data_IF_448253028904
#
_entry.id   IF_448253028904
#
_cell.length_a   1.000
_cell.length_b   1.000
_cell.length_c   1.000
_cell.angle_alpha   90.00
_cell.angle_beta   90.00
_cell.angle_gamma   90.00
#
_symmetry.space_group_name_H-M   'P 1'
#
loop_
_entity.id
_entity.type
_entity.pdbx_description
1 polymer ?
#
# COMPACT_ATOMS: atom_id res chain seq x y z
N UNK A 1 -21.58 -53.20 84.15
CA UNK A 1 -22.75 -52.22 83.64
C UNK A 1 -21.74 -52.38 82.41
N UNK A 2 -22.55 -52.87 80.77
CA UNK A 2 -22.08 -52.86 79.94
C UNK A 2 -21.16 -51.34 78.98
N UNK A 3 -20.82 -52.10 77.94
CA UNK A 3 -20.31 -50.66 76.96
C UNK A 3 -19.38 -49.49 76.89
N UNK A 4 -19.33 -49.10 75.68
CA UNK A 4 -19.26 -49.55 74.49
C UNK A 4 -17.69 -49.92 73.49
N UNK A 5 -17.75 -49.92 71.92
CA UNK A 5 -16.88 -51.09 71.51
C UNK A 5 -15.57 -49.85 70.67
N UNK A 6 -14.10 -51.07 70.29
CA UNK A 6 -13.11 -50.63 69.89
C UNK A 6 -13.47 -49.89 68.46
N UNK A 7 -13.72 -48.96 68.12
CA UNK A 7 -13.01 -48.47 66.39
C UNK A 7 -11.56 -48.54 65.93
N UNK A 8 -11.62 -49.23 65.17
CA UNK A 8 -10.47 -49.05 64.21
C UNK A 8 -11.04 -48.43 63.04
N UNK A 9 -9.90 -47.95 62.22
CA UNK A 9 -10.28 -47.30 61.12
C UNK A 9 -9.91 -45.70 60.76
N UNK A 10 -9.78 -45.10 60.08
CA UNK A 10 -8.49 -45.17 58.61
C UNK A 10 -7.65 -44.30 58.57
N UNK A 11 -6.52 -44.19 58.85
CA UNK A 11 -5.07 -43.11 58.27
C UNK A 11 -4.95 -43.67 57.00
N UNK A 12 -5.30 -44.10 56.59
CA UNK A 12 -4.51 -44.67 54.88
C UNK A 12 -5.68 -44.27 53.36
N UNK A 13 -7.14 -43.97 53.69
CA UNK A 13 -7.72 -43.06 52.86
C UNK A 13 -7.71 -41.77 52.67
N UNK A 14 -6.67 -40.74 53.54
CA UNK A 14 -6.18 -40.17 53.20
C UNK A 14 -5.22 -39.85 52.45
N UNK A 15 -3.75 -40.11 52.80
CA UNK A 15 -2.62 -40.13 52.55
C UNK A 15 -3.14 -40.49 50.35
N UNK A 16 -3.78 -41.26 50.15
CA UNK A 16 -4.34 -41.75 48.89
C UNK A 16 -5.03 -41.21 47.90
N UNK A 17 -5.80 -39.86 48.73
CA UNK A 17 -6.47 -38.99 47.55
C UNK A 17 -5.36 -37.44 47.55
N UNK A 18 -4.67 -36.98 48.41
CA UNK A 18 -3.18 -36.20 48.27
C UNK A 18 -2.90 -36.21 47.22
N UNK A 19 -2.07 -37.76 46.83
CA UNK A 19 -1.84 -38.71 45.59
C UNK A 19 -2.34 -38.22 44.53
N UNK A 20 -3.62 -38.28 44.09
CA UNK A 20 -4.44 -38.48 42.77
C UNK A 20 -4.74 -37.03 42.77
N UNK A 21 -4.39 -35.82 43.62
CA UNK A 21 -5.03 -34.76 43.22
C UNK A 21 -3.86 -34.07 42.69
N UNK A 22 -2.39 -34.46 43.45
CA UNK A 22 -1.41 -33.92 43.32
C UNK A 22 -0.65 -34.84 41.30
N UNK A 23 -1.46 -35.87 40.78
CA UNK A 23 -1.54 -36.03 39.83
C UNK A 23 -2.24 -35.53 38.86
N UNK A 24 -3.17 -34.51 38.92
CA UNK A 24 -4.11 -33.64 38.11
C UNK A 24 -3.65 -32.44 38.08
N UNK A 25 -2.82 -31.73 38.91
CA UNK A 25 -1.68 -30.68 38.90
C UNK A 25 -0.53 -30.38 38.58
N UNK A 26 -0.26 -31.17 37.73
CA UNK A 26 0.95 -31.20 36.63
C UNK A 26 0.10 -30.28 35.61
N UNK A 27 1.78 -29.05 35.28
CA UNK A 27 1.26 -28.22 34.26
C UNK A 27 1.30 -29.35 32.92
N UNK A 28 0.52 -29.57 31.75
CA UNK A 28 0.71 -30.49 30.87
C UNK A 28 2.05 -29.60 30.01
N UNK A 29 3.17 -29.88 30.61
CA UNK A 29 4.18 -29.86 29.28
C UNK A 29 3.44 -30.02 27.80
N UNK A 30 3.24 -29.71 27.06
CA UNK A 30 2.84 -29.82 25.77
C UNK A 30 3.85 -29.68 25.03
N UNK A 31 4.29 -30.90 24.58
CA UNK A 31 5.27 -30.79 23.47
C UNK A 31 5.58 -29.90 22.85
N UNK A 32 6.61 -29.34 23.14
CA UNK A 32 7.15 -27.88 22.07
C UNK A 32 7.04 -28.77 20.70
N UNK A 33 5.73 -28.41 20.15
CA UNK A 33 5.85 -29.34 18.53
C UNK A 33 6.77 -29.12 18.02
N UNK A 34 7.55 -29.93 17.32
CA UNK A 34 8.79 -29.80 16.38
C UNK A 34 8.97 -28.41 15.54
N UNK A 35 10.01 -27.68 15.39
CA UNK A 35 10.28 -26.67 14.33
C UNK A 35 9.21 -27.42 13.35
N UNK A 36 8.92 -27.00 13.10
CA UNK A 36 7.62 -27.20 12.20
C UNK A 36 8.15 -27.52 10.60
N UNK A 37 7.64 -29.11 10.00
CA UNK A 37 7.48 -29.62 8.90
C UNK A 37 6.77 -28.45 8.21
N UNK A 38 6.51 -27.34 8.14
CA UNK A 38 6.05 -25.96 6.88
C UNK A 38 6.99 -26.46 5.80
N UNK A 39 6.22 -26.38 4.49
CA UNK A 39 7.13 -26.46 3.47
C UNK A 39 8.08 -25.39 3.29
N UNK A 40 9.27 -25.31 3.00
CA UNK A 40 9.95 -24.76 2.31
C UNK A 40 9.48 -24.13 0.92
N UNK A 41 8.92 -23.33 0.78
CA UNK A 41 8.22 -22.72 -0.46
C UNK A 41 7.87 -21.31 -0.48
N UNK A 42 7.01 -21.40 -1.70
CA UNK A 42 6.87 -19.84 -2.22
C UNK A 42 5.46 -19.75 -2.13
N UNK A 43 4.88 -19.17 -1.16
CA UNK A 43 3.67 -18.42 -1.88
C UNK A 43 2.64 -17.24 -1.97
N UNK A 44 2.52 -17.14 -3.20
CA UNK A 44 2.53 -16.06 -4.12
C UNK A 44 0.44 -15.56 -3.99
N UNK A 45 0.30 -14.68 -3.55
CA UNK A 45 -1.00 -13.89 -3.37
C UNK A 45 -1.34 -12.84 -4.57
N UNK A 46 -2.30 -13.12 -5.02
CA UNK A 46 -2.65 -12.02 -6.09
C UNK A 46 -2.93 -10.33 -5.66
N UNK A 47 -3.81 -9.69 -6.42
CA UNK A 47 -4.74 -8.44 -6.05
C UNK A 47 -5.48 -8.39 -4.47
N UNK A 48 -5.73 -7.86 -3.64
CA UNK A 48 -5.63 -7.93 -2.35
C UNK A 48 -7.07 -6.52 -2.46
N UNK A 49 -6.92 -5.58 -2.98
CA UNK A 49 -7.58 -4.45 -3.28
C UNK A 49 -8.48 -4.29 -1.71
N UNK A 50 -7.77 -4.23 -0.88
CA UNK A 50 -8.43 -3.32 0.82
C UNK A 50 -9.16 -4.59 1.20
N UNK A 51 -9.41 -5.76 1.00
CA UNK A 51 -9.93 -6.84 1.85
C UNK A 51 -9.56 -7.86 2.63
N UNK A 52 -9.31 -6.92 3.62
CA UNK A 52 -8.14 -7.59 4.73
C UNK A 52 -8.69 -8.68 4.94
N UNK A 53 -10.13 -8.78 5.66
CA UNK A 53 -10.45 -9.79 5.92
C UNK A 53 -10.42 -11.41 5.00
N UNK A 54 -10.67 -11.29 3.69
CA UNK A 54 -10.68 -12.79 3.01
C UNK A 54 -8.96 -13.08 2.70
N UNK A 55 -8.02 -11.73 2.99
CA UNK A 55 -6.54 -11.69 2.89
C UNK A 55 -6.21 -12.58 3.99
N UNK A 56 -6.39 -12.05 4.90
CA UNK A 56 -6.29 -12.51 6.31
C UNK A 56 -6.58 -14.03 6.47
N UNK A 57 -7.90 -14.51 5.91
CA UNK A 57 -8.68 -15.69 5.94
C UNK A 57 -7.34 -16.65 4.81
N UNK A 58 -6.92 -16.13 4.10
CA UNK A 58 -5.64 -16.91 3.08
C UNK A 58 -4.59 -17.04 3.68
N UNK A 59 -3.96 -16.26 4.43
CA UNK A 59 -2.55 -16.21 4.86
C UNK A 59 -2.84 -17.29 6.17
N UNK A 60 -3.74 -16.92 6.87
CA UNK A 60 -4.31 -18.27 7.63
C UNK A 60 -4.56 -19.29 7.42
N UNK A 61 -5.10 -19.81 6.44
CA UNK A 61 -5.66 -21.18 5.44
C UNK A 61 -4.24 -21.80 5.52
N UNK A 62 -3.22 -20.89 4.82
CA UNK A 62 -1.87 -21.39 4.98
C UNK A 62 -0.88 -21.05 5.72
N UNK A 63 -1.42 -21.10 6.57
CA UNK A 63 -0.68 -20.91 7.77
C UNK A 63 0.67 -20.37 7.94
N UNK A 64 0.51 -18.83 7.08
CA UNK A 64 1.39 -17.60 7.47
C UNK A 64 1.47 -16.90 8.24
N UNK A 65 0.58 -16.82 8.87
CA UNK A 65 -0.03 -15.81 9.72
C UNK A 65 -0.90 -16.53 11.45
N UNK A 66 -0.89 -16.46 12.40
CA UNK A 66 -1.82 -17.04 13.56
C UNK A 66 -2.89 -16.46 13.93
N UNK A 67 -4.02 -16.40 14.61
CA UNK A 67 -5.40 -15.59 15.38
C UNK A 67 -5.11 -14.27 15.31
N UNK A 68 -3.42 -13.75 15.55
CA UNK A 68 -3.24 -12.48 16.26
C UNK A 68 -2.53 -11.67 14.77
N UNK A 69 -2.68 -12.14 13.97
CA UNK A 69 -1.92 -12.01 12.78
C UNK A 69 -0.46 -12.07 13.00
N UNK A 70 0.25 -12.78 13.80
CA UNK A 70 1.87 -12.64 13.45
C UNK A 70 2.24 -13.49 12.62
N UNK A 71 3.46 -13.66 12.15
CA UNK A 71 4.53 -14.64 11.49
C UNK A 71 4.17 -16.07 11.95
N UNK A 72 3.29 -16.93 11.66
CA UNK A 72 4.16 -18.61 11.94
C UNK A 72 4.34 -18.70 10.26
N UNK A 73 4.55 -18.76 9.60
CA UNK A 73 4.95 -19.40 8.21
C UNK A 73 6.85 -20.06 7.90
N UNK A 74 7.11 -19.59 9.04
CA UNK A 74 8.45 -20.54 9.42
C UNK A 74 9.60 -20.11 8.29
N UNK A 75 10.08 -20.72 7.51
CA UNK A 75 10.98 -20.18 6.36
C UNK A 75 10.19 -20.37 5.18
N UNK A 76 9.16 -20.36 4.70
CA UNK A 76 8.54 -20.21 3.49
C UNK A 76 8.70 -18.42 3.10
N UNK A 77 8.58 -18.42 1.96
CA UNK A 77 8.56 -17.28 1.54
C UNK A 77 7.08 -16.61 0.72
N UNK A 78 6.35 -15.47 1.54
CA UNK A 78 5.21 -14.71 0.74
C UNK A 78 5.77 -13.93 0.02
N UNK A 79 4.87 -14.04 -1.49
CA UNK A 79 5.16 -13.36 -2.52
C UNK A 79 3.66 -12.54 -2.55
N UNK A 80 3.64 -11.15 -2.14
CA UNK A 80 2.34 -10.50 -2.71
C UNK A 80 2.85 -9.33 -4.05
N UNK A 81 1.69 -9.94 -5.07
CA UNK A 81 2.13 -9.35 -6.35
C UNK A 81 1.03 -8.03 -6.57
N UNK A 82 1.18 -7.14 -6.17
CA UNK A 82 0.78 -5.64 -5.93
C UNK A 82 -0.32 -5.46 -6.14
N UNK A 83 -0.92 -4.49 -5.95
CA UNK A 83 -2.57 -4.21 -5.52
C UNK A 83 -3.15 -4.50 -4.10
N UNK A 84 -2.39 -3.83 -3.46
CA UNK A 84 -3.48 -4.27 -2.02
C UNK A 84 -4.25 -3.35 -1.46
N UNK A 85 -3.98 -1.77 -2.44
CA UNK A 85 -5.03 -0.38 -1.96
C UNK A 85 -5.98 -1.11 -3.25
N UNK A 86 -6.58 0.19 -2.49
CA UNK A 86 -8.43 0.99 -3.52
C UNK A 86 -9.77 -0.61 -3.46
N UNK A 87 -10.67 0.31 -3.97
CA UNK A 87 -11.71 -0.42 -3.92
C UNK A 87 -12.45 -1.25 -2.64
N UNK A 88 -11.87 -2.05 -2.09
CA UNK A 88 -11.94 -2.95 -1.09
C UNK A 88 -12.24 -1.52 0.27
N UNK A 89 -12.72 -2.00 1.55
CA UNK A 89 -12.41 -1.18 2.69
C UNK A 89 -11.38 -0.90 3.51
N UNK A 90 -10.57 -1.58 3.40
CA UNK A 90 -9.68 -1.84 4.78
C UNK A 90 -8.38 -1.80 4.26
N UNK A 91 -7.94 -1.06 2.96
CA UNK A 91 -6.39 -0.67 2.47
C UNK A 91 -5.27 -0.49 3.73
N UNK A 92 -5.53 0.49 4.64
CA UNK A 92 -4.80 0.33 5.46
C UNK A 92 -4.07 -0.71 6.67
N UNK A 93 -5.38 -1.53 6.89
CA UNK A 93 -4.91 -2.83 8.01
C UNK A 93 -3.89 -3.69 6.58
N UNK A 94 -4.47 -4.03 5.46
CA UNK A 94 -3.95 -4.69 4.44
C UNK A 94 -1.70 -3.88 4.76
N UNK A 95 -2.22 -2.77 4.48
CA UNK A 95 -0.56 -2.10 4.52
C UNK A 95 -0.12 -2.47 5.99
N UNK A 96 -0.46 -1.76 7.38
CA UNK A 96 -0.15 -2.34 8.31
C UNK A 96 0.56 -3.47 8.79
N UNK A 97 0.01 -4.46 8.22
CA UNK A 97 -0.37 -6.37 8.08
C UNK A 97 1.01 -6.59 7.47
N UNK A 98 1.19 -6.27 5.77
CA UNK A 98 2.33 -6.51 5.15
C UNK A 98 3.42 -6.51 6.24
N UNK A 99 3.38 -4.22 6.22
CA UNK A 99 4.36 -4.09 6.89
C UNK A 99 5.07 -4.55 8.12
N UNK A 100 3.92 -4.91 8.74
CA UNK A 100 4.71 -6.47 10.16
C UNK A 100 5.02 -7.19 9.43
N UNK A 101 4.27 -8.29 8.94
CA UNK A 101 4.90 -9.34 8.09
C UNK A 101 6.61 -9.37 7.43
N UNK A 102 6.79 -7.99 7.25
CA UNK A 102 8.27 -8.10 6.67
C UNK A 102 8.85 -8.06 7.51
N UNK A 103 8.61 -7.27 8.70
CA UNK A 103 9.44 -7.30 9.90
C UNK A 103 9.59 -8.66 10.87
N UNK A 104 8.60 -9.40 10.57
CA UNK A 104 8.51 -10.69 11.61
C UNK A 104 9.29 -11.93 10.71
N UNK A 105 9.11 -12.20 9.26
CA UNK A 105 9.54 -13.06 8.74
C UNK A 105 10.56 -13.71 8.99
N UNK A 106 11.59 -12.87 8.52
CA UNK A 106 13.13 -12.87 8.73
C UNK A 106 13.46 -13.54 9.69
N UNK A 107 12.71 -13.01 11.51
CA UNK A 107 12.98 -13.41 12.46
C UNK A 107 12.79 -15.34 12.47
N UNK A 108 11.87 -15.59 11.84
CA UNK A 108 11.48 -16.91 11.59
C UNK A 108 12.48 -17.59 10.89
N UNK A 109 13.46 -17.15 9.83
CA UNK A 109 14.02 -17.30 8.50
C UNK A 109 13.04 -17.85 7.27
N UNK A 110 11.99 -16.52 7.52
CA UNK A 110 11.01 -16.76 6.01
C UNK A 110 11.39 -15.26 5.81
N UNK A 111 10.33 -15.14 4.32
CA UNK A 111 10.66 -14.36 3.73
C UNK A 111 9.00 -13.34 3.00
N UNK A 112 9.07 -12.23 3.50
CA UNK A 112 7.39 -11.27 2.87
C UNK A 112 8.34 -10.70 1.62
N UNK A 113 7.81 -10.72 0.12
CA UNK A 113 8.28 -10.05 -0.94
C UNK A 113 7.13 -9.50 -1.14
N UNK A 114 6.76 -8.17 -0.72
CA UNK A 114 5.70 -7.44 -1.22
C UNK A 114 6.24 -6.60 -2.59
N UNK A 115 5.04 -6.63 -3.72
CA UNK A 115 5.55 -5.85 -5.19
C UNK A 115 4.72 -4.99 -5.66
N UNK A 116 5.73 -3.80 -6.10
CA UNK A 116 4.31 -2.98 -6.74
C UNK A 116 3.61 -3.36 -7.67
N UNK A 117 2.28 -3.05 -7.51
CA UNK A 117 1.39 -2.99 -8.12
C UNK A 117 0.96 -1.41 -8.89
N UNK A 118 0.14 -1.43 -9.93
CA UNK A 118 -0.60 -0.36 -10.34
C UNK A 118 -1.25 0.71 -9.25
N UNK A 119 -1.73 0.05 -8.49
CA UNK A 119 -2.78 0.88 -7.56
C UNK A 119 -1.85 1.68 -6.48
N UNK A 120 -0.38 0.96 -6.04
CA UNK A 120 0.27 1.39 -5.17
C UNK A 120 1.38 3.11 -6.34
N UNK A 121 1.42 2.71 -7.54
CA UNK A 121 1.91 3.76 -7.94
C UNK A 121 1.26 4.62 -8.36
N UNK A 122 -0.48 4.82 -8.51
CA UNK A 122 -1.61 5.43 -8.75
C UNK A 122 -1.38 6.06 -7.42
N UNK A 123 -1.31 5.79 -6.57
CA UNK A 123 -1.48 6.39 -5.25
C UNK A 123 -0.36 7.11 -4.73
N UNK A 124 0.55 6.65 -4.69
CA UNK A 124 2.01 7.30 -4.99
C UNK A 124 2.10 8.60 -5.80
N UNK A 125 1.79 8.54 -6.78
CA UNK A 125 1.58 9.34 -7.45
C UNK A 125 0.54 10.15 -7.75
N UNK A 126 -0.75 10.33 -6.67
CA UNK A 126 -1.55 10.86 -6.61
C UNK A 126 -3.11 11.13 -7.92
N UNK A 127 -2.93 9.62 -8.61
CA UNK A 127 -4.06 9.18 -9.35
C UNK A 127 -5.31 8.65 -8.19
N UNK A 128 -5.93 9.05 -7.74
CA UNK A 128 -7.04 8.41 -7.33
C UNK A 128 -8.58 8.29 -7.65
N UNK A 129 -8.32 7.88 -8.85
CA UNK A 129 -9.39 7.69 -9.79
C UNK A 129 -10.36 6.26 -9.30
N UNK A 130 -9.31 5.51 -8.29
CA UNK A 130 -9.95 4.19 -7.83
C UNK A 130 -10.15 4.54 -6.26
N UNK A 131 -9.64 5.47 -5.68
CA UNK A 131 -10.14 5.04 -4.39
C UNK A 131 -11.39 6.08 -3.33
N UNK A 132 -11.93 5.14 -2.48
CA UNK A 132 -12.73 5.31 -2.57
C UNK A 132 -13.28 5.87 -1.08
N UNK A 133 -14.65 6.68 -1.02
CA UNK A 133 -14.88 7.73 0.30
C UNK A 133 -14.29 6.27 1.66
N UNK A 134 -14.80 5.45 1.28
CA UNK A 134 -14.28 4.44 2.74
C UNK A 134 -12.89 4.25 2.65
N UNK A 135 -12.06 4.58 1.72
CA UNK A 135 -10.58 4.55 1.80
C UNK A 135 -10.09 5.88 2.68
N UNK A 136 -10.50 6.79 2.60
CA UNK A 136 -10.40 8.23 2.93
C UNK A 136 -10.69 8.05 4.26
N UNK A 137 -11.90 7.83 4.48
CA UNK A 137 -12.37 7.17 6.20
C UNK A 137 -11.22 6.73 6.69
N UNK A 138 -10.52 5.31 6.52
CA UNK A 138 -9.79 4.59 7.40
C UNK A 138 -8.51 5.81 7.63
N UNK A 139 -7.84 6.62 6.96
CA UNK A 139 -6.93 7.67 7.55
C UNK A 139 -7.56 9.05 8.31
N UNK A 140 -8.56 9.28 8.55
CA UNK A 140 -9.78 10.19 9.43
C UNK A 140 -8.72 9.59 10.95
N UNK A 141 -8.78 11.34 11.68
CA UNK A 141 -8.57 11.50 12.98
C UNK A 141 -9.60 12.69 13.40
N UNK A 142 -9.25 12.78 14.82
CA UNK A 142 -9.93 13.65 15.29
C UNK A 142 -9.69 15.55 14.81
N UNK A 143 -8.56 15.21 14.35
CA UNK A 143 -8.44 16.63 13.23
C UNK A 143 -9.09 17.04 11.95
N UNK A 144 -9.82 15.75 11.11
CA UNK A 144 -10.14 15.84 10.30
C UNK A 144 -10.80 16.37 9.21
N UNK A 145 -11.76 17.10 9.97
CA UNK A 145 -12.92 18.03 9.64
C UNK A 145 -12.07 19.68 9.49
N UNK A 146 -11.27 19.91 10.43
CA UNK A 146 -10.85 20.77 10.01
C UNK A 146 -9.45 20.91 9.31
N UNK A 147 -8.61 19.99 9.25
CA UNK A 147 -7.59 19.89 8.12
C UNK A 147 -8.38 19.97 6.63
N UNK A 148 -9.41 19.16 6.50
CA UNK A 148 -10.23 19.25 5.50
C UNK A 148 -10.47 21.16 5.36
N UNK A 149 -11.19 21.44 5.96
CA UNK A 149 -11.34 23.09 5.61
C UNK A 149 -9.71 23.91 5.88
N UNK A 150 -9.58 23.79 6.44
CA UNK A 150 -7.98 24.43 6.17
C UNK A 150 -7.52 24.01 4.48
N UNK A 151 -7.26 23.08 4.57
CA UNK A 151 -7.17 22.84 3.03
C UNK A 151 -8.02 23.57 1.59
N UNK A 152 -9.29 23.88 1.91
CA UNK A 152 -10.31 24.31 1.49
C UNK A 152 -9.97 25.64 1.03
N UNK A 153 -9.66 26.21 2.32
CA UNK A 153 -8.99 27.77 2.50
C UNK A 153 -7.43 28.13 2.02
N UNK A 154 -6.89 26.94 2.02
CA UNK A 154 -5.75 27.11 0.99
C UNK A 154 -5.62 27.10 -0.42
N UNK A 155 -6.31 26.36 -0.91
CA UNK A 155 -7.05 26.31 -2.11
C UNK A 155 -7.63 27.69 -2.66
N UNK A 156 -8.52 27.75 -1.87
CA UNK A 156 -9.00 29.41 -2.70
C UNK A 156 -8.03 29.92 -2.32
N UNK A 157 -7.02 30.83 -1.63
CA UNK A 157 -5.88 31.42 -1.61
C UNK A 157 -5.18 31.20 -2.99
N UNK A 158 -4.90 30.04 -3.16
CA UNK A 158 -4.23 29.91 -4.09
C UNK A 158 -4.54 30.45 -5.64
N UNK A 159 -5.96 29.85 -5.54
CA UNK A 159 -6.48 29.82 -6.80
C UNK A 159 -6.85 31.30 -6.96
N UNK A 160 -7.15 32.15 -5.80
CA UNK A 160 -7.42 33.97 -5.94
C UNK A 160 -5.98 34.30 -6.77
N UNK A 161 -4.66 33.67 -6.21
CA UNK A 161 -3.68 34.03 -6.77
C UNK A 161 -2.41 34.18 -8.13
N UNK A 162 -3.64 32.72 -8.64
CA UNK A 162 -3.24 31.86 -9.90
C UNK A 162 -4.08 32.54 -10.79
N UNK A 163 -5.38 33.04 -10.60
CA UNK A 163 -6.55 33.09 -11.54
C UNK A 163 -6.22 33.54 -13.11
N UNK A 164 -5.26 34.54 -13.47
CA UNK A 164 -4.53 34.59 -15.08
C UNK A 164 -4.10 33.39 -15.02
N UNK A 165 -3.70 32.31 -14.53
CA UNK A 165 -3.15 30.92 -14.82
C UNK A 165 -4.65 29.98 -15.17
N UNK A 166 -5.04 29.89 -14.39
CA UNK A 166 -6.11 29.42 -14.22
C UNK A 166 -7.20 29.74 -15.79
N UNK A 167 -6.97 30.78 -16.24
CA UNK A 167 -8.14 31.66 -17.38
C UNK A 167 -7.18 30.57 -18.99
N UNK A 168 -6.09 30.06 -18.46
CA UNK A 168 -5.37 29.09 -19.63
C UNK A 168 -6.25 28.14 -20.12
N UNK A 169 -7.13 27.60 -18.97
CA UNK A 169 -7.31 25.77 -18.60
C UNK A 169 -8.73 26.12 -19.74
N UNK A 170 -8.80 25.11 -20.81
CA UNK A 170 -10.05 25.15 -21.38
C UNK A 170 -11.65 24.71 -20.79
N UNK A 171 -11.26 23.90 -19.54
CA UNK A 171 -12.12 23.52 -18.73
C UNK A 171 -11.96 24.75 -17.38
N UNK A 172 -12.93 24.96 -16.10
CA UNK A 172 -12.22 25.69 -15.12
C UNK A 172 -12.19 24.56 -14.23
N UNK A 173 -10.89 24.85 -13.35
CA UNK A 173 -10.56 23.91 -11.94
C UNK A 173 -11.58 24.46 -10.74
N UNK A 174 -13.07 25.04 -11.32
CA UNK A 174 -13.26 26.09 -10.02
C UNK A 174 -14.81 25.28 -10.01
N UNK A 175 -14.14 25.17 -8.41
CA UNK A 175 -15.35 24.06 -7.47
C UNK A 175 -15.89 24.86 -6.55
N UNK A 176 -17.29 24.96 -6.23
CA UNK A 176 -18.10 25.67 -5.54
C UNK A 176 -17.58 24.55 -4.24
N UNK A 177 -17.40 25.62 -3.00
CA UNK A 177 -17.25 24.81 -1.02
C UNK A 177 -17.79 23.73 -1.16
N UNK A 178 -18.86 23.57 -1.77
CA UNK A 178 -20.05 22.61 -1.57
C UNK A 178 -18.94 21.28 -2.69
N UNK A 179 -18.95 21.33 -3.90
CA UNK A 179 -18.25 20.38 -4.94
C UNK A 179 -16.64 20.41 -4.20
N UNK A 180 -16.03 21.32 -3.75
CA UNK A 180 -14.67 20.92 -3.27
C UNK A 180 -14.88 19.80 -2.36
N UNK A 181 -15.31 20.21 -1.14
CA UNK A 181 -15.83 19.58 -0.01
C UNK A 181 -15.91 18.04 -0.39
N UNK A 182 -17.01 17.77 -1.39
CA UNK A 182 -17.84 16.29 -1.82
C UNK A 182 -16.59 15.84 -2.43
N UNK A 183 -15.54 16.45 -3.21
CA UNK A 183 -14.10 15.60 -3.51
C UNK A 183 -13.08 15.31 -2.93
N UNK A 184 -13.19 16.24 -1.77
CA UNK A 184 -12.12 16.16 -1.14
C UNK A 184 -12.76 15.56 0.61
N UNK A 185 -13.36 14.79 0.50
CA UNK A 185 -13.91 13.79 2.06
C UNK A 185 -12.96 14.06 3.24
N UNK A 186 -13.53 13.92 4.41
CA UNK A 186 -12.32 13.98 5.79
C UNK A 186 -11.85 12.55 5.33
N UNK A 187 -10.24 12.79 6.05
CA UNK A 187 -9.35 11.55 5.27
C UNK A 187 -8.60 11.87 4.24
N UNK A 188 -8.88 12.64 3.51
CA UNK A 188 -8.28 12.79 1.70
C UNK A 188 -7.09 13.66 2.48
N UNK A 189 -6.92 14.84 3.40
CA UNK A 189 -5.80 15.30 3.06
C UNK A 189 -4.54 14.34 3.77
N UNK A 190 -4.82 13.60 4.62
CA UNK A 190 -4.12 12.61 5.56
C UNK A 190 -3.51 11.10 4.31
N UNK A 191 -4.54 11.07 3.81
CA UNK A 191 -4.43 10.02 2.85
C UNK A 191 -3.20 10.31 2.02
N UNK A 192 -3.42 12.07 1.33
CA UNK A 192 -1.83 12.39 0.35
C UNK A 192 -0.65 12.77 1.22
N UNK A 193 -1.05 13.03 2.72
CA UNK A 193 0.12 12.92 3.26
C UNK A 193 1.02 11.84 3.68
N UNK A 194 -0.03 10.32 3.88
CA UNK A 194 0.33 8.97 4.15
C UNK A 194 1.13 8.71 3.26
N UNK A 195 0.83 8.44 1.57
CA UNK A 195 1.53 7.89 0.09
C UNK A 195 2.74 9.22 0.11
N UNK A 196 2.77 10.56 0.76
CA UNK A 196 3.67 11.45 0.17
C UNK A 196 5.31 10.35 0.42
N UNK A 197 5.91 11.15 -0.44
CA UNK A 197 7.02 10.94 0.14
C UNK A 197 8.02 10.58 1.37
N UNK A 198 7.21 11.23 2.17
CA UNK A 198 7.84 11.68 3.47
C UNK A 198 6.69 10.66 4.14
N UNK A 199 5.45 10.17 4.23
CA UNK A 199 4.14 9.72 4.61
C UNK A 199 4.83 8.00 4.74
N UNK A 200 4.34 7.56 5.98
CA UNK A 200 4.70 5.89 6.30
C UNK A 200 4.32 4.92 5.37
N UNK A 201 3.29 4.81 4.32
CA UNK A 201 3.22 4.31 3.22
C UNK A 201 3.74 4.36 2.27
N UNK A 202 3.81 5.67 1.84
CA UNK A 202 4.86 6.22 0.66
C UNK A 202 6.62 5.86 0.71
N UNK A 203 7.13 6.20 1.78
CA UNK A 203 8.04 5.27 2.46
C UNK A 203 8.26 4.38 1.76
N UNK A 204 7.46 3.41 2.45
CA UNK A 204 7.33 1.79 2.35
C UNK A 204 6.79 1.60 0.87
N UNK A 205 6.01 1.69 0.24
CA UNK A 205 5.94 2.02 -0.99
C UNK A 205 7.18 1.90 -2.57
N UNK A 206 7.78 2.95 -2.11
CA UNK A 206 8.64 3.32 -2.57
C UNK A 206 10.42 1.94 -2.26
N UNK A 207 9.88 1.57 -1.83
CA UNK A 207 11.12 0.59 -1.13
C UNK A 207 11.03 -0.88 -2.52
N UNK A 208 9.92 -1.01 -3.22
CA UNK A 208 9.44 -2.17 -3.42
C UNK A 208 9.56 -2.18 -5.11
N UNK A 209 9.97 -3.40 -5.46
CA UNK A 209 10.27 -3.69 -6.92
C UNK A 209 9.20 -4.37 -7.23
N UNK A 210 8.83 -3.94 -9.00
CA UNK A 210 8.00 -4.27 -9.55
C UNK A 210 7.94 -5.52 -10.09
N UNK A 211 8.99 -6.44 -10.11
CA UNK A 211 9.52 -7.44 -10.54
C UNK A 211 10.35 -8.12 -9.27
N UNK A 212 10.13 -9.62 -9.24
CA UNK A 212 10.85 -10.06 -8.63
C UNK A 212 11.25 -11.53 -9.02
N UNK A 213 12.50 -11.95 -8.92
CA UNK A 213 12.77 -13.55 -9.56
C UNK A 213 13.12 -14.36 -8.11
N UNK A 214 12.31 -15.38 -7.99
CA UNK A 214 12.09 -16.31 -6.71
C UNK A 214 12.46 -17.51 -7.17
N UNK A 215 13.80 -18.14 -6.85
CA UNK A 215 13.61 -19.78 -7.35
C UNK A 215 13.57 -20.15 -9.18
N UNK A 216 13.91 -19.04 -9.76
CA UNK A 216 13.46 -18.64 -11.73
C UNK A 216 12.79 -18.63 -11.82
N UNK A 217 11.57 -18.09 -11.21
CA UNK A 217 10.61 -18.19 -11.53
C UNK A 217 10.49 -16.74 -11.06
N UNK A 218 9.64 -15.83 -12.19
CA UNK A 218 9.21 -13.84 -12.04
C UNK A 218 8.14 -13.86 -11.50
N UNK A 219 8.01 -12.85 -10.45
CA UNK A 219 6.80 -12.68 -9.90
C UNK A 219 6.48 -11.04 -10.16
N UNK A 220 5.54 -10.47 -10.51
CA UNK A 220 4.92 -9.18 -10.97
C UNK A 220 3.57 -9.46 -11.13
N UNK A 221 3.17 -7.55 -11.15
CA UNK A 221 1.73 -7.81 -10.80
C UNK A 221 1.08 -7.50 -12.61
N UNK A 222 1.09 -6.78 -12.91
CA UNK A 222 0.42 -7.15 -14.31
C UNK A 222 1.32 -8.62 -15.69
N UNK A 223 2.32 -8.37 -16.12
CA UNK A 223 3.25 -9.04 -17.01
C UNK A 223 4.26 -8.04 -17.88
N UNK A 224 4.93 -9.27 -18.55
CA UNK A 224 6.21 -8.56 -19.05
C UNK A 224 5.50 -8.48 -20.95
N UNK A 225 5.55 -7.22 -21.39
CA UNK A 225 5.24 -7.02 -22.67
C UNK A 225 5.72 -7.61 -23.45
N UNK A 226 5.99 -8.85 -24.68
CA UNK A 226 6.61 -8.47 -25.56
C UNK A 226 8.25 -7.48 -26.09
N UNK A 227 7.79 -6.16 -26.22
CA UNK A 227 8.48 -5.09 -26.21
C UNK A 227 9.82 -5.00 -25.30
N UNK A 228 9.30 -5.53 -24.11
CA UNK A 228 10.59 -5.76 -22.84
C UNK A 228 11.70 -6.68 -23.08
N UNK A 229 11.20 -7.74 -23.93
CA UNK A 229 11.91 -9.10 -23.80
C UNK A 229 13.18 -9.33 -24.06
N UNK A 230 14.02 -8.23 -24.49
CA UNK A 230 15.79 -7.87 -24.69
C UNK A 230 16.10 -7.17 -23.11
N UNK A 231 14.88 -6.63 -22.49
CA UNK A 231 15.97 -5.98 -21.13
C UNK A 231 15.64 -6.87 -19.71
N UNK A 232 16.50 -6.55 -19.28
CA UNK A 232 17.01 -7.31 -18.37
C UNK A 232 15.91 -6.72 -17.23
N UNK A 233 15.10 -7.73 -15.74
CA UNK A 233 14.38 -7.55 -15.35
C UNK A 233 15.02 -5.96 -14.19
N UNK A 234 16.23 -6.36 -13.70
CA UNK A 234 16.63 -5.40 -12.98
C UNK A 234 16.72 -4.22 -13.51
N UNK A 235 16.79 -4.28 -15.09
CA UNK A 235 17.06 -2.49 -15.14
C UNK A 235 15.62 -2.25 -15.16
N UNK A 236 14.55 -3.08 -15.37
CA UNK A 236 12.89 -2.92 -15.57
C UNK A 236 12.88 -1.97 -14.24
N UNK A 237 13.01 -2.59 -12.70
CA UNK A 237 13.19 -2.18 -11.62
C UNK A 237 13.82 -1.27 -11.66
N UNK A 238 15.12 -0.91 -11.84
CA UNK A 238 15.74 0.77 -11.64
C UNK A 238 15.04 1.56 -12.42
N UNK A 239 14.66 1.18 -14.04
CA UNK A 239 13.94 2.27 -14.84
C UNK A 239 12.27 2.88 -13.80
N UNK A 240 11.85 2.19 -13.52
CA UNK A 240 10.38 2.20 -12.81
C UNK A 240 10.71 3.22 -11.41
N UNK A 241 11.89 2.66 -10.92
CA UNK A 241 12.40 3.29 -9.44
C UNK A 241 12.73 4.83 -9.98
N UNK A 242 13.31 4.90 -10.91
CA UNK A 242 14.05 6.42 -11.02
C UNK A 242 12.92 7.29 -11.69
N UNK A 243 11.86 6.51 -12.56
CA UNK A 243 10.75 7.18 -13.01
C UNK A 243 9.50 7.90 -11.73
N UNK A 244 9.34 7.07 -10.58
CA UNK A 244 8.64 7.29 -9.39
C UNK A 244 9.51 8.82 -8.19
N UNK A 245 11.44 8.38 -8.61
CA UNK A 245 12.16 9.61 -8.05
C UNK A 245 11.93 10.93 -8.90
N UNK A 246 11.65 10.99 -10.36
CA UNK A 246 11.31 12.05 -10.52
C UNK A 246 10.65 12.39 -10.74
N UNK A 247 9.27 11.95 -10.77
CA UNK A 247 7.71 12.08 -10.05
C UNK A 247 8.30 12.87 -8.82
N UNK A 248 9.27 12.49 -8.15
CA UNK A 248 9.05 13.28 -6.16
C UNK A 248 9.87 14.43 -6.90
N UNK A 249 11.07 14.53 -7.32
CA UNK A 249 11.44 15.86 -7.64
C UNK A 249 10.63 16.48 -8.36
N UNK A 250 9.89 16.11 -9.48
CA UNK A 250 9.24 17.44 -10.04
C UNK A 250 8.05 18.07 -9.06
N UNK A 251 7.72 16.85 -8.52
CA UNK A 251 6.13 17.88 -7.24
C UNK A 251 7.12 18.33 -6.81
N UNK A 252 8.53 18.18 -5.69
CA UNK A 252 9.19 19.14 -5.04
C UNK A 252 9.40 20.44 -5.49
N UNK A 253 9.44 20.76 -6.86
CA UNK A 253 9.76 21.31 -7.38
C UNK A 253 8.83 22.53 -8.18
N UNK A 254 7.45 21.79 -8.01
CA UNK A 254 6.62 22.46 -8.08
C UNK A 254 5.56 22.96 -6.76
N UNK A 255 6.03 22.23 -5.68
CA UNK A 255 5.65 23.17 -4.31
C UNK A 255 6.48 24.26 -3.76
N UNK A 256 7.93 23.98 -4.31
CA UNK A 256 8.95 25.06 -4.32
C UNK A 256 8.35 26.49 -5.12
N UNK A 257 8.35 26.21 -5.64
CA UNK A 257 7.64 27.12 -6.94
C UNK A 257 6.17 27.86 -6.67
N UNK A 258 5.64 27.23 -5.38
CA UNK A 258 4.22 27.36 -5.34
C UNK A 258 3.24 27.43 -6.07
N UNK A 259 3.53 26.46 -7.54
CA UNK A 259 2.98 26.34 -8.69
C UNK A 259 1.53 25.32 -8.51
N UNK A 260 1.98 24.30 -7.31
CA UNK A 260 0.51 23.32 -6.42
C UNK A 260 0.75 23.71 -5.21
N UNK A 261 -0.27 23.24 -4.56
CA UNK A 261 -0.50 22.77 -3.36
C UNK A 261 0.33 21.31 -3.05
N UNK A 262 0.23 20.49 -1.51
CA UNK A 262 1.03 19.69 -1.43
C UNK A 262 -0.06 18.64 -1.65
N UNK A 263 -1.63 18.83 -1.58
CA UNK A 263 -2.64 17.81 -1.20
C UNK A 263 -3.29 17.88 -2.69
N UNK A 264 -2.85 18.52 -3.59
CA UNK A 264 -2.96 18.50 -5.43
C UNK A 264 -2.93 16.75 -5.78
N UNK A 265 -3.91 16.34 -6.83
CA UNK A 265 -3.55 15.01 -7.09
C UNK A 265 -3.28 15.12 -8.51
N UNK A 266 -3.08 14.23 -9.00
CA UNK A 266 -2.19 13.73 -10.02
C UNK A 266 -2.86 15.08 -11.42
N UNK A 267 -4.49 15.09 -11.73
CA UNK A 267 -5.06 15.63 -12.27
C UNK A 267 -4.82 16.98 -12.12
N UNK A 268 -5.13 17.31 -10.82
CA UNK A 268 -4.85 19.23 -10.59
C UNK A 268 -3.26 19.16 -11.03
N UNK A 269 -2.59 18.60 -10.54
CA UNK A 269 -1.01 19.04 -11.26
C UNK A 269 -0.82 19.22 -12.49
N UNK A 270 -1.49 17.82 -13.12
CA UNK A 270 -1.09 17.68 -14.64
C UNK A 270 -2.13 19.50 -15.28
N UNK A 271 -3.28 19.90 -15.04
CA UNK A 271 -3.72 20.72 -15.30
C UNK A 271 -2.65 22.52 -14.68
N UNK A 272 -2.45 21.97 -13.65
CA UNK A 272 -1.72 23.26 -13.54
C UNK A 272 -0.29 23.84 -14.34
N UNK A 273 0.48 22.27 -14.64
CA UNK A 273 1.59 22.44 -15.73
C UNK A 273 1.28 22.69 -16.78
N UNK A 274 -0.01 22.34 -17.36
CA UNK A 274 -0.18 22.75 -18.64
C UNK A 274 -0.73 23.98 -19.01
N UNK A 275 -1.19 24.80 -17.92
CA UNK A 275 -1.96 26.18 -17.54
C UNK A 275 -0.24 26.75 -17.78
N UNK A 276 0.68 26.53 -17.06
CA UNK A 276 1.64 27.27 -17.09
C UNK A 276 2.56 27.38 -18.16
N UNK A 277 2.28 26.05 -19.35
CA UNK A 277 3.52 26.25 -20.63
C UNK A 277 2.18 27.17 -21.79
N UNK A 278 1.00 27.14 -21.33
CA UNK A 278 0.46 27.59 -22.39
C UNK A 278 0.33 29.01 -22.26
N UNK A 279 0.25 30.06 -20.45
CA UNK A 279 0.47 31.14 -20.08
C UNK A 279 1.78 31.58 -20.67
N UNK A 280 3.17 31.14 -20.17
CA UNK A 280 4.47 31.29 -20.88
C UNK A 280 4.24 31.28 -22.27
N UNK A 281 4.17 30.43 -23.39
CA UNK A 281 3.98 30.35 -24.53
C UNK A 281 3.50 32.45 -25.05
N UNK A 282 2.52 32.48 -24.55
CA UNK A 282 1.28 33.66 -24.51
C UNK A 282 2.25 34.84 -23.99
N UNK A 283 3.31 34.97 -23.56
CA UNK A 283 4.15 36.08 -23.02
C UNK A 283 3.62 36.35 -21.71
N UNK A 284 2.81 35.54 -20.73
CA UNK A 284 1.79 35.95 -19.70
C UNK A 284 2.44 35.61 -18.24
N UNK A 285 3.33 34.88 -18.31
CA UNK A 285 4.54 34.53 -17.54
C UNK A 285 5.87 35.00 -17.53
N UNK A 286 7.22 35.24 -16.97
CA UNK A 286 8.36 35.24 -16.94
C UNK A 286 8.62 33.74 -16.69
N UNK A 287 8.85 33.55 -18.03
CA UNK A 287 9.90 31.83 -17.69
C UNK A 287 11.55 31.97 -18.04
N UNK A 288 11.95 30.77 -16.75
CA UNK A 288 12.97 30.06 -16.94
C UNK A 288 12.49 29.05 -17.83
N UNK A 289 13.84 29.54 -19.04
CA UNK A 289 14.23 28.65 -19.86
C UNK A 289 14.33 26.75 -19.17
N UNK A 290 15.18 26.77 -18.05
CA UNK A 290 14.96 25.52 -17.36
C UNK A 290 13.60 25.12 -16.53
N UNK A 291 13.28 25.55 -15.86
CA UNK A 291 11.47 25.53 -15.62
C UNK A 291 10.60 25.11 -16.29
N UNK A 292 10.88 25.48 -17.60
CA UNK A 292 10.21 24.73 -19.08
C UNK A 292 10.11 23.94 -18.97
N UNK A 293 11.67 23.71 -19.48
CA UNK A 293 11.54 21.95 -19.81
C UNK A 293 11.51 20.99 -19.02
N UNK A 294 11.66 21.35 -17.45
CA UNK A 294 11.14 20.72 -16.18
C UNK A 294 9.69 20.06 -16.56
N UNK A 295 8.77 21.12 -16.58
CA UNK A 295 7.18 21.14 -16.70
C UNK A 295 6.75 19.89 -17.80
N UNK A 296 7.57 20.46 -18.92
CA UNK A 296 7.40 19.49 -20.15
C UNK A 296 8.07 18.32 -19.95
N UNK A 297 8.76 17.68 -19.54
CA UNK A 297 9.48 16.56 -18.82
C UNK A 297 8.57 15.60 -17.97
N UNK A 298 7.62 16.82 -17.52
CA UNK A 298 7.16 16.32 -16.00
C UNK A 298 5.40 15.47 -17.04
N UNK A 299 5.29 16.62 -18.11
CA UNK A 299 3.99 16.02 -18.98
C UNK A 299 4.00 14.73 -19.82
N UNK A 300 5.58 13.90 -19.51
CA UNK A 300 5.85 12.94 -20.73
C UNK A 300 5.49 11.59 -19.20
N UNK A 301 5.01 11.55 -18.10
CA UNK A 301 4.81 10.71 -17.36
C UNK A 301 3.92 9.59 -17.57
N UNK A 302 2.72 9.81 -19.25
CA UNK A 302 2.04 8.46 -19.20
C UNK A 302 3.13 7.84 -20.35
N UNK A 303 4.51 7.88 -20.37
CA UNK A 303 5.50 7.12 -21.92
C UNK A 303 5.93 6.40 -20.64
N UNK A 304 6.04 6.30 -19.50
CA UNK A 304 6.93 6.19 -18.17
C UNK A 304 6.14 4.08 -17.98
N UNK A 305 7.53 3.46 -18.17
CA UNK A 305 6.63 1.82 -17.46
C UNK A 305 6.03 1.68 -16.30
N UNK A 306 6.22 2.66 -15.29
CA UNK A 306 5.08 2.60 -14.04
C UNK A 306 3.64 2.85 -14.29
N UNK A 307 3.42 2.99 -15.60
CA UNK A 307 1.87 4.23 -15.72
C UNK A 307 1.66 3.71 -17.30
N UNK A 308 2.14 3.57 -18.13
CA UNK A 308 1.74 2.93 -19.38
C UNK A 308 0.84 1.30 -19.57
N UNK A 309 0.36 1.21 -20.60
CA UNK A 309 -0.88 0.04 -20.59
C UNK A 309 0.28 -1.28 -20.60
N UNK A 310 1.21 -1.41 -21.25
CA UNK A 310 2.41 -2.20 -21.57
C UNK A 310 3.62 -2.66 -20.61
N UNK A 311 3.04 -1.53 -19.83
CA UNK A 311 4.63 -1.91 -18.40
C UNK A 311 3.92 -2.61 -17.69
N UNK A 312 5.16 -3.22 -16.63
CA UNK A 312 4.77 -4.61 -16.13
C UNK A 312 3.66 -4.21 -14.94
N UNK A 313 3.53 -2.86 -14.23
CA UNK A 313 2.14 -2.29 -13.53
C UNK A 313 1.44 -3.31 -14.21
N UNK A 314 0.60 -2.47 -15.57
CA UNK A 314 -0.01 -2.55 -16.35
C UNK A 314 -0.30 -3.59 -17.42
N UNK A 315 0.25 -4.24 -17.55
CA UNK A 315 -0.11 -5.40 -19.12
C UNK A 315 -0.64 -6.53 -18.62
N UNK A 316 -1.64 -6.82 -19.69
CA UNK A 316 -2.70 -7.96 -19.81
C UNK A 316 -2.60 -8.44 -20.49
N UNK A 317 -1.51 -8.63 -21.33
CA UNK A 317 -1.55 -9.74 -23.18
C UNK A 317 -1.21 -11.16 -22.44
N UNK A 318 -1.96 -12.13 -22.53
CA UNK A 318 -2.43 -12.94 -24.12
C UNK A 318 -3.61 -13.76 -23.80
N UNK A 319 -4.75 -13.03 -22.87
CA UNK A 319 -6.10 -14.18 -22.74
C UNK A 319 -7.19 -13.74 -23.53
N UNK A 320 -6.76 -13.00 -24.50
CA UNK A 320 -7.73 -12.89 -26.04
C UNK A 320 -7.83 -14.41 -26.47
N UNK A 321 -9.12 -15.05 -27.10
CA UNK A 321 -8.44 -16.24 -27.95
C UNK A 321 -7.81 -15.88 -29.05
N UNK A 322 -6.41 -17.25 -28.78
CA UNK A 322 -5.60 -17.28 -30.00
C UNK A 322 -6.44 -17.72 -31.42
N UNK A 323 -6.76 -16.47 -32.42
CA UNK A 323 -7.15 -17.43 -33.18
C UNK A 323 -6.39 -17.92 -33.97
N UNK A 324 -6.45 -19.35 -34.08
CA UNK A 324 -5.48 -20.28 -34.96
C UNK A 324 -5.76 -20.39 -35.77
N UNK A 325 -4.09 -19.34 -36.21
CA UNK A 325 -3.70 -19.83 -38.07
C UNK A 325 -4.39 -21.11 -38.79
#
# INVERSE_FOLDING_TARGET
MFGPPARVRSRHAFVFIILLLALLALPRIRPARAASDLPEGVVAIGDVHGDFDDFVSILQHERLIDAAHHWTGGKTTLVQVGDLLDRGPKPREVLDLLMALEKEAPKAGGRVVSLMGNHEAMNIMGDLRYVTPTNYASFTDSDSEKRQKAAFQEYVKWRNKHSQLLAELPQPMELTEAEWMARHPAGFVEHREAFSANGVYGKWLREHSAIAKIEGVAFLHGGLSPALESKKLDAINSQIHDEIKQFDADKQYMLEEKLILPFFNLQEITAVVQAEIIAERKGRVNGDNKGQEKLLKFLKFPEWLSVRVDGPLWFRGTSGPKKRA
#
